data_IF_066046740086
#
_entry.id   IF_066046740086
#
_cell.length_a   1.000
_cell.length_b   1.000
_cell.length_c   1.000
_cell.angle_alpha   90.00
_cell.angle_beta   90.00
_cell.angle_gamma   90.00
#
_symmetry.space_group_name_H-M   'P 1'
#
loop_
_entity.id
_entity.type
_entity.pdbx_description
1 polymer ?
#
# COMPACT_ATOMS: atom_id res chain seq x y z
N UNK A 1 -32.28 -10.71 10.26
CA UNK A 1 -31.74 -9.41 10.96
C UNK A 1 -30.65 -9.53 11.47
N UNK A 2 -29.27 -9.78 10.57
CA UNK A 2 -27.94 -10.33 11.10
C UNK A 2 -27.32 -8.87 11.66
N UNK A 3 -26.85 -8.95 12.86
CA UNK A 3 -25.68 -7.85 13.40
C UNK A 3 -24.87 -8.24 12.15
N UNK A 4 -24.82 -6.72 11.87
CA UNK A 4 -23.37 -6.01 11.17
C UNK A 4 -23.01 -5.75 12.55
N UNK A 5 -21.86 -6.87 12.96
CA UNK A 5 -20.82 -6.54 13.79
C UNK A 5 -19.81 -5.46 12.89
N UNK A 6 -19.88 -4.49 13.30
CA UNK A 6 -19.15 -3.65 12.63
C UNK A 6 -17.90 -4.13 12.95
N UNK A 7 -17.11 -4.28 12.38
CA UNK A 7 -15.28 -4.29 12.51
C UNK A 7 -14.91 -3.31 13.02
N UNK A 8 -14.17 -3.09 13.99
CA UNK A 8 -13.55 -1.93 14.27
C UNK A 8 -12.49 -1.57 13.29
N UNK A 9 -12.51 -0.34 13.06
CA UNK A 9 -11.86 0.18 11.69
C UNK A 9 -9.88 -0.11 11.83
N UNK A 10 -9.15 -0.54 10.92
CA UNK A 10 -7.66 -0.75 11.56
C UNK A 10 -7.01 0.88 11.64
N UNK A 11 -7.70 1.90 11.73
CA UNK A 11 -7.15 2.72 11.71
C UNK A 11 -8.01 3.79 11.91
N UNK A 12 -8.19 4.74 13.21
CA UNK A 12 -8.75 5.39 13.66
C UNK A 12 -8.40 6.85 13.99
N UNK A 13 -8.35 7.75 13.62
CA UNK A 13 -8.10 9.42 14.16
C UNK A 13 -8.38 9.82 15.30
N UNK A 14 -7.22 10.11 16.17
CA UNK A 14 -7.39 10.35 17.13
C UNK A 14 -6.39 11.64 17.54
N UNK A 15 -7.47 13.15 17.73
CA UNK A 15 -6.57 14.14 17.48
C UNK A 15 -5.47 14.41 16.13
N UNK A 16 -3.98 14.96 16.54
CA UNK A 16 -3.27 14.52 15.62
C UNK A 16 -2.08 13.24 15.32
N UNK A 17 -2.83 12.28 15.89
CA UNK A 17 -2.39 11.05 15.46
C UNK A 17 -3.66 10.38 15.33
N UNK A 18 -2.82 8.84 14.73
CA UNK A 18 -3.80 7.62 13.83
C UNK A 18 -3.58 6.66 14.73
N UNK A 19 -4.65 6.45 15.78
CA UNK A 19 -4.75 4.97 16.07
C UNK A 19 -4.69 3.61 15.55
N UNK A 20 -3.76 2.84 15.73
CA UNK A 20 -3.91 1.49 14.90
C UNK A 20 -4.39 0.11 15.60
N UNK A 21 -5.59 0.00 15.24
CA UNK A 21 -6.49 -1.12 15.77
C UNK A 21 -6.19 -2.99 15.61
N UNK A 22 -5.15 -2.92 14.39
CA UNK A 22 -4.84 -3.88 13.79
C UNK A 22 -4.40 -4.69 15.20
N UNK A 23 -4.65 -6.32 14.93
CA UNK A 23 -4.05 -7.66 15.84
C UNK A 23 -2.62 -7.91 15.28
N UNK A 24 -2.22 -8.88 16.21
CA UNK A 24 -0.58 -9.02 15.83
C UNK A 24 -0.18 -9.82 14.71
N UNK A 25 -1.38 -10.82 14.89
CA UNK A 25 -1.02 -11.49 13.58
C UNK A 25 -1.36 -10.57 11.93
N UNK A 26 -1.66 -9.79 12.22
CA UNK A 26 -2.15 -8.62 11.15
C UNK A 26 -0.82 -7.52 11.06
N UNK A 27 -0.26 -6.88 12.05
CA UNK A 27 0.82 -6.22 11.90
C UNK A 27 2.13 -7.35 11.61
N UNK A 28 2.46 -8.47 12.04
CA UNK A 28 3.14 -9.69 11.85
C UNK A 28 3.45 -9.78 10.15
N UNK A 29 2.04 -9.81 9.35
CA UNK A 29 1.58 -10.12 8.38
C UNK A 29 2.26 -9.24 7.52
N UNK A 30 1.61 -7.41 8.14
CA UNK A 30 2.18 -6.27 7.53
C UNK A 30 3.66 -6.19 7.55
N UNK A 31 4.73 -6.30 8.64
CA UNK A 31 6.07 -6.48 8.16
C UNK A 31 6.64 -7.19 7.45
N UNK A 32 6.10 -8.33 7.56
CA UNK A 32 6.67 -9.50 6.26
C UNK A 32 6.18 -8.92 4.73
N UNK A 33 4.96 -8.46 4.59
CA UNK A 33 5.13 -7.68 3.08
C UNK A 33 5.55 -6.74 2.94
N UNK A 34 5.78 -5.32 4.16
CA UNK A 34 7.11 -4.27 4.19
C UNK A 34 8.37 -4.67 3.54
N UNK A 35 8.82 -5.60 4.20
CA UNK A 35 9.95 -6.27 4.22
C UNK A 35 10.06 -7.33 2.76
N UNK A 36 9.33 -7.84 2.43
CA UNK A 36 9.08 -8.81 0.69
C UNK A 36 8.86 -7.41 -0.20
N UNK A 37 8.56 -6.32 -0.17
CA UNK A 37 7.80 -5.08 -0.45
C UNK A 37 9.43 -4.40 -0.59
N UNK A 38 9.78 -4.00 -0.13
CA UNK A 38 11.79 -3.32 0.02
C UNK A 38 12.55 -4.13 -0.70
N UNK A 39 12.39 -5.30 -0.33
CA UNK A 39 13.59 -6.45 -0.82
C UNK A 39 13.10 -6.24 -2.60
N UNK A 40 12.43 -6.30 -3.02
CA UNK A 40 12.01 -6.15 -4.15
C UNK A 40 12.46 -4.82 -4.95
N UNK A 41 12.07 -3.57 -4.10
CA UNK A 41 12.01 -2.56 -4.76
C UNK A 41 13.66 -2.17 -5.04
N UNK A 42 14.32 -2.78 -3.48
CA UNK A 42 15.55 -2.62 -3.83
C UNK A 42 16.53 -2.87 -4.74
N UNK A 43 16.62 -4.42 -4.65
CA UNK A 43 16.63 -5.22 -6.00
C UNK A 43 16.45 -4.61 -7.89
N UNK A 44 15.17 -3.95 -7.48
CA UNK A 44 14.86 -2.91 -8.78
C UNK A 44 14.98 -3.33 -10.21
N UNK A 45 14.93 -4.97 -10.49
CA UNK A 45 14.90 -5.16 -11.64
C UNK A 45 13.59 -6.44 -11.70
N UNK A 46 12.67 -6.21 -11.01
CA UNK A 46 11.52 -6.71 -11.13
C UNK A 46 10.68 -5.99 -12.30
N UNK A 47 10.19 -6.59 -13.26
CA UNK A 47 9.59 -6.08 -14.49
C UNK A 47 8.04 -5.53 -13.45
N UNK A 48 7.69 -5.91 -12.79
CA UNK A 48 6.22 -5.52 -11.79
C UNK A 48 6.29 -4.46 -11.30
N UNK A 49 7.40 -4.00 -11.49
CA UNK A 49 7.73 -2.47 -10.56
C UNK A 49 6.63 -1.46 -11.42
N UNK A 50 6.76 -1.77 -12.72
CA UNK A 50 6.43 -0.74 -13.46
C UNK A 50 5.42 0.20 -13.44
N UNK A 51 4.44 -0.28 -12.78
CA UNK A 51 3.08 0.04 -12.24
C UNK A 51 3.81 1.37 -11.00
N UNK A 52 4.67 1.23 -10.18
CA UNK A 52 4.91 1.72 -9.60
C UNK A 52 5.68 2.97 -9.85
N UNK A 53 6.32 2.87 -11.08
CA UNK A 53 6.75 4.15 -11.61
C UNK A 53 6.52 4.72 -13.06
N UNK A 54 5.31 5.60 -12.71
CA UNK A 54 4.41 5.95 -13.80
C UNK A 54 4.99 7.14 -15.02
N UNK A 55 5.05 6.88 -16.44
CA UNK A 55 5.33 7.30 -17.42
C UNK A 55 5.23 8.90 -17.24
N UNK A 56 5.49 9.65 -17.32
CA UNK A 56 5.69 11.53 -17.69
C UNK A 56 5.57 11.47 -18.88
N UNK A 57 5.99 11.20 -20.12
CA UNK A 57 5.77 11.43 -21.03
C UNK A 57 4.92 10.28 -21.90
N UNK A 58 3.95 9.61 -21.80
CA UNK A 58 3.29 8.35 -22.75
C UNK A 58 3.59 8.60 -24.39
N UNK A 59 2.81 9.85 -24.97
CA UNK A 59 3.02 9.72 -26.30
C UNK A 59 4.64 10.22 -26.98
N UNK A 60 5.93 10.43 -25.98
CA UNK A 60 6.95 10.69 -26.44
C UNK A 60 7.86 9.62 -25.58
N UNK A 61 8.56 8.42 -25.60
CA UNK A 61 9.26 7.49 -25.37
C UNK A 61 10.83 8.02 -25.15
N UNK A 62 11.49 8.98 -26.03
CA UNK A 62 12.56 9.52 -25.76
C UNK A 62 12.31 10.40 -24.56
N UNK A 63 11.69 11.49 -24.41
CA UNK A 63 11.98 12.13 -23.14
C UNK A 63 11.15 11.95 -22.16
N UNK A 64 10.44 10.58 -22.57
CA UNK A 64 10.00 9.72 -21.21
C UNK A 64 11.02 9.17 -20.37
N UNK A 65 12.18 8.46 -21.49
CA UNK A 65 13.54 7.83 -20.94
C UNK A 65 14.39 8.61 -20.21
N UNK A 66 14.54 10.29 -20.44
CA UNK A 66 15.45 10.96 -20.05
C UNK A 66 14.76 11.40 -18.25
N UNK A 67 13.35 11.19 -18.21
CA UNK A 67 12.87 11.75 -17.14
C UNK A 67 12.96 11.27 -16.03
N UNK A 68 12.29 9.54 -16.39
CA UNK A 68 12.78 8.48 -15.71
C UNK A 68 14.16 8.67 -15.30
N UNK A 69 14.83 8.37 -16.50
CA UNK A 69 16.14 8.30 -15.55
C UNK A 69 17.15 9.21 -14.64
N UNK A 70 16.04 10.58 -14.53
CA UNK A 70 16.04 11.68 -13.45
C UNK A 70 15.82 11.72 -12.30
N UNK A 71 14.18 10.88 -12.48
CA UNK A 71 13.71 10.45 -11.10
C UNK A 71 13.55 9.22 -10.31
N UNK A 72 14.20 8.32 -11.06
CA UNK A 72 14.03 6.39 -10.50
C UNK A 72 14.74 6.52 -9.29
N UNK A 73 15.97 6.83 -9.29
CA UNK A 73 16.43 6.55 -8.03
C UNK A 73 15.66 7.24 -6.69
N UNK A 74 15.46 8.74 -6.39
CA UNK A 74 14.60 9.23 -5.95
C UNK A 74 12.98 8.75 -5.16
N UNK A 75 12.89 7.76 -6.51
CA UNK A 75 11.38 7.44 -6.74
C UNK A 75 11.61 6.13 -5.73
N UNK A 76 12.67 4.81 -6.25
CA UNK A 76 13.24 3.73 -5.38
C UNK A 76 13.14 4.18 -3.64
N UNK A 77 14.17 5.64 -3.43
CA UNK A 77 14.62 5.97 -2.02
C UNK A 77 13.63 5.97 -1.12
N UNK A 78 12.49 6.99 -1.50
CA UNK A 78 11.13 7.41 -1.11
C UNK A 78 10.66 5.97 -0.78
N UNK A 79 10.40 4.76 -1.77
CA UNK A 79 9.82 3.84 -1.53
C UNK A 79 10.16 2.78 -0.31
N UNK A 80 11.41 2.61 -0.50
CA UNK A 80 12.72 1.87 0.42
C UNK A 80 12.20 2.96 1.85
N UNK A 81 12.45 4.11 2.36
CA UNK A 81 12.04 4.82 3.63
C UNK A 81 10.92 4.44 3.86
N UNK A 82 9.65 4.70 2.79
CA UNK A 82 7.98 4.33 3.62
C UNK A 82 8.21 2.90 3.94
N UNK A 83 8.85 2.18 3.01
CA UNK A 83 9.10 -0.01 3.68
C UNK A 83 9.62 0.72 5.00
N UNK A 84 10.73 0.77 5.22
CA UNK A 84 11.67 1.09 6.84
C UNK A 84 10.65 1.79 7.50
N UNK A 85 9.34 2.72 7.39
CA UNK A 85 8.89 3.52 8.47
C UNK A 85 7.86 2.44 8.81
N UNK A 86 7.32 1.57 7.61
CA UNK A 86 6.07 0.60 7.92
C UNK A 86 7.00 -0.22 9.01
N UNK A 87 7.28 -1.48 8.93
CA UNK A 87 8.71 -1.65 9.26
C UNK A 87 8.50 -1.93 10.79
N UNK A 88 9.40 -0.12 11.08
CA UNK A 88 9.67 0.33 12.40
C UNK A 88 8.73 0.25 13.83
N UNK A 89 7.26 1.00 12.27
CA UNK A 89 5.69 1.56 13.35
C UNK A 89 5.03 0.58 13.43
N UNK A 90 4.95 -0.77 12.57
CA UNK A 90 3.55 -1.74 12.98
C UNK A 90 3.50 -2.09 14.23
N UNK A 91 4.42 -1.83 15.24
CA UNK A 91 4.33 -2.14 16.62
C UNK A 91 3.81 -1.24 17.27
N UNK A 92 4.12 0.06 16.58
CA UNK A 92 3.24 1.09 17.68
C UNK A 92 1.76 1.26 17.74
N UNK A 93 0.89 2.09 18.79
CA UNK A 93 -0.27 2.42 19.23
C UNK A 93 -0.68 2.86 18.14
N UNK A 94 0.23 4.10 18.10
CA UNK A 94 -0.51 5.41 17.01
C UNK A 94 0.36 5.60 16.14
N UNK A 95 0.19 6.17 14.99
CA UNK A 95 1.27 6.83 13.52
C UNK A 95 0.93 8.55 14.03
N UNK A 96 1.85 9.34 13.91
CA UNK A 96 1.98 10.52 13.31
C UNK A 96 1.31 10.92 11.98
N UNK A 97 1.14 11.96 10.93
CA UNK A 97 0.62 12.34 9.60
C UNK A 97 1.25 11.37 8.75
N UNK A 98 3.05 11.97 8.86
CA UNK A 98 3.83 11.30 8.15
C UNK A 98 4.05 9.70 8.16
N UNK A 99 3.95 9.47 8.89
CA UNK A 99 3.96 8.07 9.28
C UNK A 99 2.74 6.82 8.51
N UNK A 100 1.63 8.07 8.77
CA UNK A 100 0.79 7.63 8.08
C UNK A 100 0.31 7.22 6.52
N UNK A 101 1.37 8.64 5.83
CA UNK A 101 1.67 9.36 4.66
C UNK A 101 2.23 7.35 4.07
N UNK A 102 3.27 7.08 4.48
CA UNK A 102 4.25 5.94 4.51
C UNK A 102 3.42 4.84 4.78
N UNK A 103 2.77 4.38 5.53
CA UNK A 103 2.13 3.17 5.16
C UNK A 103 0.94 3.13 4.01
N UNK A 104 0.12 4.44 3.71
CA UNK A 104 -0.18 4.48 2.90
C UNK A 104 0.44 4.56 1.16
N UNK A 105 1.75 4.83 1.06
CA UNK A 105 2.55 4.15 -0.03
C UNK A 105 2.84 3.18 0.02
N UNK A 106 3.13 2.30 1.06
CA UNK A 106 3.68 1.24 1.21
C UNK A 106 2.20 0.13 0.69
N UNK A 107 1.30 0.13 1.57
CA UNK A 107 -0.28 -0.04 1.18
C UNK A 107 -0.71 -0.27 -0.45
N UNK A 108 -0.47 0.95 -0.95
CA UNK A 108 -0.16 1.03 -2.43
C UNK A 108 0.41 0.48 -3.28
N UNK A 109 1.90 0.53 -3.04
CA UNK A 109 2.47 -0.43 -3.53
C UNK A 109 2.60 -1.53 -3.69
N UNK A 110 2.01 -2.20 -2.55
CA UNK A 110 1.70 -3.80 -1.97
C UNK A 110 0.82 -3.63 -3.43
N UNK A 111 -0.64 -3.15 -3.17
CA UNK A 111 -1.43 -3.12 -4.11
C UNK A 111 -0.99 -3.65 -5.26
N UNK A 112 -0.43 -2.56 -6.13
CA UNK A 112 0.35 -2.45 -7.75
C UNK A 112 1.02 -3.61 -8.01
N UNK A 113 1.83 -3.94 -7.04
CA UNK A 113 2.76 -4.91 -7.01
C UNK A 113 1.98 -6.10 -7.62
N UNK A 114 1.13 -6.71 -6.63
CA UNK A 114 0.02 -7.85 -6.33
C UNK A 114 -0.47 -7.48 -7.51
N UNK A 115 -1.54 -6.62 -7.97
CA UNK A 115 -2.49 -5.87 -9.28
C UNK A 115 -1.73 -6.78 -10.63
N UNK A 116 -0.31 -6.47 -10.67
CA UNK A 116 0.39 -6.70 -11.65
C UNK A 116 1.02 -8.21 -11.92
N UNK A 117 0.84 -8.59 -10.74
CA UNK A 117 1.60 -10.54 -10.72
C UNK A 117 0.36 -10.86 -11.18
N UNK A 118 -0.90 -10.49 -10.29
CA UNK A 118 -1.99 -11.38 -11.24
C UNK A 118 -2.97 -11.01 -12.55
N UNK A 119 -2.16 -10.21 -12.99
CA UNK A 119 -2.28 -9.96 -14.07
C UNK A 119 -4.03 -9.91 -14.26
N UNK A 120 -4.66 -9.35 -13.65
CA UNK A 120 -6.43 -8.96 -13.74
C UNK A 120 -6.79 -8.27 -14.62
N UNK A 121 -8.46 -9.43 -14.85
CA UNK A 121 -9.22 -7.94 -16.03
C UNK A 121 -10.40 -7.91 -14.88
N UNK A 122 -10.79 -6.66 -15.58
CA UNK A 122 -12.14 -5.80 -14.28
C UNK A 122 -13.48 -7.37 -14.66
N UNK A 123 -13.51 -8.11 -15.70
CA UNK A 123 -14.10 -9.30 -16.09
C UNK A 123 -14.16 -10.50 -15.44
N UNK A 124 -12.58 -10.73 -14.15
CA UNK A 124 -12.50 -11.92 -13.99
C UNK A 124 -13.52 -12.39 -12.71
N UNK A 125 -14.59 -13.16 -12.52
CA UNK A 125 -15.52 -13.05 -11.00
C UNK A 125 -14.66 -13.65 -10.23
N UNK A 126 -14.67 -13.16 -8.77
CA UNK A 126 -13.83 -14.57 -7.82
C UNK A 126 -14.44 -15.32 -7.35
N UNK A 127 -13.54 -16.58 -7.68
CA UNK A 127 -13.62 -17.81 -7.67
C UNK A 127 -13.06 -18.46 -6.22
N UNK A 128 -13.54 -18.75 -4.90
CA UNK A 128 -12.71 -18.86 -3.92
C UNK A 128 -11.86 -20.57 -3.66
N UNK A 129 -11.93 -21.49 -5.07
CA UNK A 129 -11.41 -22.57 -5.38
C UNK A 129 -10.23 -22.29 -6.59
N UNK A 130 -9.86 -20.92 -6.67
CA UNK A 130 -8.70 -20.73 -7.59
C UNK A 130 -7.65 -20.78 -6.83
N UNK A 131 -6.37 -21.10 -7.28
CA UNK A 131 -4.79 -20.91 -7.11
C UNK A 131 -4.73 -19.47 -6.57
N UNK A 132 -5.36 -17.84 -7.04
CA UNK A 132 -5.24 -17.26 -7.14
C UNK A 132 -5.90 -16.35 -5.78
N UNK A 133 -6.58 -16.96 -5.08
CA UNK A 133 -7.68 -16.60 -4.38
C UNK A 133 -7.48 -16.10 -2.95
N UNK A 134 -5.75 -16.70 -2.84
CA UNK A 134 -5.38 -16.38 -1.25
C UNK A 134 -4.96 -14.76 -1.52
N UNK A 135 -4.34 -14.28 -3.31
CA UNK A 135 -3.80 -13.09 -3.47
C UNK A 135 -4.88 -12.10 -4.00
N UNK A 136 -6.16 -12.48 -4.05
CA UNK A 136 -7.21 -11.96 -4.21
C UNK A 136 -7.87 -11.40 -2.99
N UNK A 137 -7.62 -11.90 -2.03
CA UNK A 137 -7.83 -11.61 -0.55
C UNK A 137 -7.31 -10.82 -0.08
N UNK A 138 -5.65 -10.81 -0.01
CA UNK A 138 -4.82 -9.90 0.29
C UNK A 138 -5.14 -8.74 -0.45
N UNK A 139 -5.25 -9.37 -1.65
CA UNK A 139 -4.99 -7.98 -2.39
C UNK A 139 -6.57 -6.84 -1.76
N UNK A 140 -7.73 -7.21 -1.70
CA UNK A 140 -9.36 -6.90 -1.39
C UNK A 140 -8.59 -6.23 0.49
N UNK A 141 -8.05 -6.99 1.08
CA UNK A 141 -7.11 -6.54 2.44
C UNK A 141 -6.34 -4.95 2.35
N UNK A 142 -5.77 -5.44 1.82
CA UNK A 142 -4.50 -4.19 1.57
C UNK A 142 -5.44 -3.16 0.82
N UNK A 143 -6.60 -2.88 0.24
CA UNK A 143 -7.09 -2.56 -0.21
C UNK A 143 -8.27 -1.64 0.84
N UNK A 144 -8.90 -2.69 1.97
CA UNK A 144 -9.90 -2.07 2.85
C UNK A 144 -8.93 -1.17 3.82
N UNK A 145 -7.79 -1.55 4.01
CA UNK A 145 -6.72 -0.73 4.75
C UNK A 145 -6.05 0.25 4.29
N UNK A 146 -5.82 0.62 3.20
CA UNK A 146 -5.83 1.76 2.80
C UNK A 146 -6.64 2.76 2.35
N UNK A 147 -7.64 1.99 2.32
CA UNK A 147 -9.11 2.79 2.23
C UNK A 147 -9.34 3.80 3.55
N UNK A 148 -9.72 2.71 4.91
CA UNK A 148 -9.30 3.57 5.94
C UNK A 148 -8.25 4.49 6.72
N UNK A 149 -6.92 4.17 6.06
CA UNK A 149 -6.24 5.19 6.20
C UNK A 149 -6.28 6.59 5.76
N UNK A 150 -6.52 6.48 4.33
CA UNK A 150 -6.92 7.16 3.43
C UNK A 150 -7.91 8.50 3.73
N UNK A 151 -9.70 7.68 4.93
CA UNK A 151 -10.15 7.91 5.58
C UNK A 151 -9.39 9.11 6.85
N UNK A 152 -8.69 8.10 7.64
CA UNK A 152 -7.87 8.17 8.73
C UNK A 152 -7.27 9.89 8.69
N UNK A 153 -6.91 9.77 7.49
CA UNK A 153 -6.17 11.28 7.00
C UNK A 153 -7.16 12.60 6.92
N UNK A 154 -7.91 11.92 6.04
CA UNK A 154 -9.00 13.50 5.28
C UNK A 154 -9.55 13.95 6.51
N UNK A 155 -9.91 13.30 7.85
CA UNK A 155 -10.76 13.58 8.75
C UNK A 155 -10.06 14.92 9.45
N UNK A 156 -8.93 15.61 8.83
CA UNK A 156 -8.32 16.85 8.98
C UNK A 156 -9.39 18.27 8.18
N UNK A 157 -9.94 17.68 6.89
CA UNK A 157 -10.27 18.63 5.88
C UNK A 157 -11.69 18.75 6.44
N UNK A 158 -12.71 17.84 7.29
CA UNK A 158 -14.21 18.65 7.68
C UNK A 158 -14.51 19.68 8.53
N UNK A 159 -13.35 19.77 9.37
CA UNK A 159 -13.21 20.42 10.43
C UNK A 159 -13.14 22.35 10.33
N UNK A 160 -13.12 22.79 9.24
CA UNK A 160 -12.71 24.36 8.61
C UNK A 160 -14.23 24.78 8.37
#
# INVERSE_FOLDING_TARGET
MILRRRRPHAFERDGDRTAIRLGDDERSMLVDLAGQFRAVVVDDADPNLRRLYPTAYPDDPERDADYSGLVHDDLVRTRIAAADTVMATAGAVSLDADQLAAWMQVLNGLRLLLGTRLNLSEADEFDPDADDAPTRALLSWLGFLLEEAVVAASADLGGA
#
